data_IF_028582347749
#
_entry.id   IF_028582347749
#
_cell.length_a   1.000
_cell.length_b   1.000
_cell.length_c   1.000
_cell.angle_alpha   90.00
_cell.angle_beta   90.00
_cell.angle_gamma   90.00
#
_symmetry.space_group_name_H-M   'P 1'
#
loop_
_entity.id
_entity.type
_entity.pdbx_description
1 polymer ?
#
# COMPACT_ATOMS: atom_id res chain seq x y z
N UNK A 1 53.75 39.45 48.07
CA UNK A 1 52.86 38.82 48.10
C UNK A 1 52.69 38.65 46.48
N UNK A 2 53.40 37.80 45.85
CA UNK A 2 52.58 37.51 44.50
C UNK A 2 52.04 36.57 44.04
N UNK A 3 50.55 36.75 43.84
CA UNK A 3 49.69 35.88 42.96
C UNK A 3 49.51 35.62 42.41
N UNK A 4 50.00 34.13 42.05
CA UNK A 4 49.81 33.46 40.43
C UNK A 4 48.40 33.33 39.96
N UNK A 5 48.13 33.82 38.54
CA UNK A 5 46.73 33.13 37.95
C UNK A 5 46.56 32.12 38.05
N UNK A 6 45.52 30.98 37.98
CA UNK A 6 45.03 29.64 37.70
C UNK A 6 44.45 29.95 36.40
N UNK A 7 44.99 28.66 35.56
CA UNK A 7 44.15 28.74 34.15
C UNK A 7 42.81 28.25 34.02
N UNK A 8 42.03 28.73 33.75
CA UNK A 8 40.96 27.94 33.41
C UNK A 8 40.79 27.44 32.24
N UNK A 9 40.31 25.85 32.28
CA UNK A 9 40.61 25.27 31.45
C UNK A 9 39.12 24.78 30.64
N UNK A 10 38.52 25.55 29.90
CA UNK A 10 37.25 25.45 29.36
C UNK A 10 37.06 24.12 28.14
N UNK A 11 36.85 23.26 29.08
CA UNK A 11 36.25 22.25 28.83
C UNK A 11 35.16 22.13 27.53
N UNK A 12 35.24 22.37 26.36
CA UNK A 12 34.71 22.38 25.14
C UNK A 12 33.36 20.84 24.93
N UNK A 13 32.64 20.45 25.34
CA UNK A 13 31.59 19.64 25.34
C UNK A 13 31.16 19.40 24.22
N UNK A 14 31.89 19.41 22.88
CA UNK A 14 31.62 19.36 21.59
C UNK A 14 30.00 18.16 22.02
N UNK A 15 29.09 18.52 21.93
CA UNK A 15 27.95 17.79 21.28
C UNK A 15 27.54 17.44 20.32
N UNK A 16 28.11 15.88 20.14
CA UNK A 16 27.35 15.26 19.13
C UNK A 16 26.03 15.46 18.95
N UNK A 17 25.26 16.05 18.07
CA UNK A 17 24.10 16.09 17.55
C UNK A 17 24.05 15.08 16.24
N UNK A 18 23.93 13.53 17.10
CA UNK A 18 23.48 12.77 16.01
C UNK A 18 21.89 12.84 16.08
N UNK A 19 21.53 13.45 14.04
CA UNK A 19 20.42 13.45 14.20
C UNK A 19 19.76 12.13 14.04
N UNK A 20 18.60 11.86 15.10
CA UNK A 20 18.15 10.75 15.53
C UNK A 20 16.88 10.51 14.31
N UNK A 21 17.42 9.76 13.23
CA UNK A 21 16.79 9.35 12.28
C UNK A 21 15.01 8.86 13.00
N UNK A 22 13.90 9.97 12.26
CA UNK A 22 12.82 10.09 12.85
C UNK A 22 12.30 8.29 12.29
N UNK A 23 11.90 7.79 13.69
CA UNK A 23 11.57 6.36 13.72
C UNK A 23 10.42 5.97 12.55
N UNK A 24 10.31 5.35 11.56
CA UNK A 24 9.52 5.43 10.61
C UNK A 24 8.52 5.07 11.58
N UNK A 25 7.05 5.35 11.19
CA UNK A 25 5.83 4.78 12.08
C UNK A 25 5.44 3.19 11.88
N UNK A 26 5.98 2.25 11.29
CA UNK A 26 5.83 1.11 11.38
C UNK A 26 7.01 0.20 12.02
N UNK A 27 8.07 0.96 12.62
CA UNK A 27 8.47 0.55 13.30
C UNK A 27 8.31 0.77 14.54
N UNK A 28 7.33 1.76 15.10
CA UNK A 28 6.76 2.04 16.35
C UNK A 28 5.85 0.83 17.02
N UNK A 29 6.07 1.13 18.45
CA UNK A 29 5.27 0.13 19.39
C UNK A 29 3.72 0.47 19.24
N UNK A 30 3.27 -0.40 19.44
CA UNK A 30 1.77 0.18 19.56
C UNK A 30 1.53 0.70 20.80
N UNK A 31 0.55 1.76 20.28
CA UNK A 31 -0.10 2.44 21.56
C UNK A 31 -0.45 1.64 22.54
N UNK A 32 -0.05 2.24 23.85
CA UNK A 32 -1.67 1.39 25.05
C UNK A 32 -2.89 1.06 24.34
N UNK A 33 -3.30 0.55 24.92
CA UNK A 33 -4.90 0.20 25.04
C UNK A 33 -5.15 0.04 23.38
N UNK A 34 -4.49 -0.52 22.18
CA UNK A 34 -4.41 -0.36 20.91
C UNK A 34 -4.72 -2.22 21.19
N UNK A 35 -6.19 -2.41 20.56
CA UNK A 35 -6.85 -3.95 20.34
C UNK A 35 -5.89 -5.01 19.82
N UNK A 36 -5.83 -5.87 20.39
CA UNK A 36 -5.11 -7.47 19.70
C UNK A 36 -4.93 -7.68 18.23
N UNK A 37 -6.59 -7.41 17.54
CA UNK A 37 -7.07 -7.03 16.20
C UNK A 37 -6.12 -6.17 15.39
N UNK A 38 -5.91 -5.17 16.13
CA UNK A 38 -5.34 -3.69 15.60
C UNK A 38 -4.08 -3.69 15.80
N UNK A 39 -3.34 -4.43 16.11
CA UNK A 39 -1.74 -4.51 16.52
C UNK A 39 -1.64 -5.69 15.38
N UNK A 40 -2.29 -6.86 15.07
CA UNK A 40 -2.22 -8.19 13.97
C UNK A 40 -1.95 -7.51 12.30
N UNK A 41 -3.32 -6.67 12.16
CA UNK A 41 -3.42 -6.00 10.79
C UNK A 41 -2.30 -4.61 10.77
N UNK A 42 -2.26 -4.03 11.59
CA UNK A 42 -1.25 -2.79 10.92
C UNK A 42 0.36 -3.71 11.05
N UNK A 43 0.62 -4.58 11.87
CA UNK A 43 1.94 -5.84 11.22
C UNK A 43 1.87 -6.55 10.69
N UNK A 44 1.18 -6.64 9.72
CA UNK A 44 0.28 -7.47 8.46
C UNK A 44 1.07 -6.28 7.27
N UNK A 45 -0.27 -5.32 7.32
CA UNK A 45 0.15 -4.20 6.46
C UNK A 45 1.74 -3.67 6.74
N UNK A 46 2.21 -3.17 7.66
CA UNK A 46 3.35 -2.74 7.77
C UNK A 46 4.51 -3.47 7.36
N UNK A 47 4.64 -4.89 7.63
CA UNK A 47 5.63 -5.79 7.23
C UNK A 47 5.40 -5.57 5.53
N UNK A 48 4.52 -5.68 4.89
CA UNK A 48 3.72 -5.52 3.69
C UNK A 48 5.02 -4.21 2.90
N UNK A 49 4.33 -3.67 3.79
CA UNK A 49 4.88 -2.32 3.37
C UNK A 49 6.64 -2.04 3.16
N UNK A 50 7.27 -2.82 4.24
CA UNK A 50 8.94 -2.96 4.46
C UNK A 50 8.87 -3.99 2.97
N UNK A 51 8.29 -4.80 3.22
CA UNK A 51 9.06 -5.87 1.97
C UNK A 51 8.66 -4.61 0.30
N UNK A 52 8.13 -4.03 0.17
CA UNK A 52 7.82 -3.65 -0.77
C UNK A 52 9.11 -2.28 -1.19
N UNK A 53 9.64 -2.23 0.16
CA UNK A 53 10.81 -1.04 -0.15
C UNK A 53 10.28 0.14 0.20
N UNK A 54 9.21 0.26 0.80
CA UNK A 54 9.07 1.54 1.69
C UNK A 54 8.45 2.89 0.97
N UNK A 55 7.11 2.61 -0.26
CA UNK A 55 6.89 3.65 -1.55
C UNK A 55 5.67 4.30 -0.39
N UNK A 56 6.03 5.80 -1.01
CA UNK A 56 4.47 6.77 0.13
C UNK A 56 4.48 7.48 -0.82
N UNK A 57 3.32 8.16 -0.99
CA UNK A 57 2.95 9.19 -1.14
C UNK A 57 2.64 10.51 0.16
N UNK A 58 3.20 11.69 0.09
CA UNK A 58 3.12 12.43 1.01
C UNK A 58 2.15 12.92 1.39
N UNK A 59 1.83 14.24 2.76
CA UNK A 59 0.30 14.97 2.63
C UNK A 59 -0.15 15.91 2.47
N UNK A 60 0.86 15.99 0.99
CA UNK A 60 0.71 16.98 0.12
C UNK A 60 -0.33 15.91 -1.24
N UNK A 61 0.12 15.24 -0.70
CA UNK A 61 -1.24 13.74 -1.83
C UNK A 61 0.21 13.86 -3.54
N UNK A 62 1.58 14.06 -3.19
CA UNK A 62 2.60 13.30 -4.02
C UNK A 62 3.39 12.40 -3.77
N UNK A 63 3.74 11.61 -4.61
CA UNK A 63 4.22 10.71 -4.76
C UNK A 63 5.88 10.93 -4.39
N UNK A 64 6.46 10.61 -3.61
CA UNK A 64 7.38 10.66 -2.79
C UNK A 64 8.57 9.83 -2.99
N UNK A 65 8.45 8.70 -2.57
CA UNK A 65 8.92 7.28 -3.50
C UNK A 65 8.31 6.35 -3.89
N UNK A 66 8.61 5.65 -4.96
CA UNK A 66 8.48 4.33 -5.44
C UNK A 66 9.46 3.51 -5.74
N UNK A 67 8.81 2.17 -5.49
CA UNK A 67 10.18 0.84 -5.05
C UNK A 67 9.83 -0.08 -6.83
N UNK A 68 9.72 -1.42 -5.89
CA UNK A 68 9.44 -2.24 -6.96
C UNK A 68 7.45 -2.15 -7.02
N UNK A 69 7.98 -2.49 -8.58
CA UNK A 69 6.18 -2.42 -9.07
C UNK A 69 5.93 -3.83 -9.49
N UNK A 70 4.51 -4.41 -9.16
CA UNK A 70 4.38 -6.09 -9.17
C UNK A 70 4.73 -6.71 -11.15
N UNK A 71 4.71 -5.52 -11.68
CA UNK A 71 5.08 -6.11 -13.17
C UNK A 71 6.41 -6.47 -13.36
N UNK A 72 7.31 -6.05 -12.29
CA UNK A 72 8.70 -6.50 -13.06
C UNK A 72 9.12 -7.27 -12.32
N UNK A 73 10.51 -7.94 -12.51
CA UNK A 73 11.22 -9.33 -12.13
C UNK A 73 11.87 -8.74 -10.86
N UNK A 74 12.22 -7.20 -10.63
CA UNK A 74 12.74 -7.25 -9.30
C UNK A 74 12.36 -7.72 -7.87
N UNK A 75 13.18 -8.09 -7.07
CA UNK A 75 13.06 -8.90 -5.63
C UNK A 75 12.37 -7.52 -4.81
N UNK A 76 11.63 -8.24 -3.78
CA UNK A 76 11.36 -7.12 -2.98
C UNK A 76 12.44 -7.03 -1.79
N UNK A 77 12.19 -6.76 -0.76
CA UNK A 77 13.45 -6.11 0.06
C UNK A 77 13.96 -7.41 0.80
N UNK A 78 13.29 -8.45 1.01
CA UNK A 78 13.53 -9.96 1.43
C UNK A 78 14.64 -10.34 0.52
N UNK A 79 14.67 -10.54 -0.89
CA UNK A 79 15.28 -11.78 -1.65
C UNK A 79 14.22 -12.89 -2.03
N UNK A 80 13.19 -12.68 -1.43
CA UNK A 80 12.35 -14.37 -1.58
C UNK A 80 11.91 -14.38 -2.69
N UNK A 81 10.98 -13.65 -2.82
CA UNK A 81 10.22 -13.68 -3.82
C UNK A 81 10.22 -12.99 -4.94
N UNK A 82 10.03 -12.55 -6.25
CA UNK A 82 9.39 -11.58 -7.31
C UNK A 82 7.87 -11.01 -6.75
N UNK A 83 8.49 -9.34 -7.53
CA UNK A 83 6.70 -8.68 -7.12
C UNK A 83 5.32 -9.26 -7.55
N UNK A 84 5.25 -9.94 -8.35
CA UNK A 84 4.44 -10.79 -9.32
C UNK A 84 4.01 -11.59 -8.24
N UNK A 85 4.80 -12.57 -8.02
CA UNK A 85 4.66 -13.85 -7.01
C UNK A 85 4.20 -13.59 -5.79
N UNK A 86 4.38 -12.46 -5.45
CA UNK A 86 4.00 -11.77 -3.51
C UNK A 86 2.18 -11.24 -4.42
N UNK A 87 2.26 -11.02 -5.44
CA UNK A 87 0.68 -10.63 -5.49
C UNK A 87 -0.05 -11.77 -5.74
N UNK A 88 0.48 -13.04 -6.42
CA UNK A 88 0.01 -14.29 -6.65
C UNK A 88 -0.58 -15.03 -5.24
N UNK A 89 0.13 -14.67 -4.34
CA UNK A 89 0.23 -14.67 -3.00
C UNK A 89 -1.10 -14.26 -1.77
N UNK A 90 -0.81 -13.07 -2.37
CA UNK A 90 -2.35 -11.85 -1.61
C UNK A 90 -3.45 -12.84 -2.25
N UNK A 91 -3.94 -13.28 -3.96
CA UNK A 91 -4.76 -13.17 -4.28
C UNK A 91 -5.08 -15.20 -4.04
N UNK A 92 -4.54 -16.07 -3.58
CA UNK A 92 -4.20 -17.60 -3.35
C UNK A 92 -4.68 -17.20 -1.95
N UNK A 93 -3.77 -16.75 -1.04
CA UNK A 93 -3.60 -16.98 0.57
C UNK A 93 -4.91 -16.28 1.02
N UNK A 94 -5.30 -15.26 0.66
CA UNK A 94 -6.64 -14.62 1.06
C UNK A 94 -8.08 -15.61 0.81
N UNK A 95 -7.80 -16.45 -0.32
CA UNK A 95 -8.96 -17.01 -0.53
C UNK A 95 -9.86 -16.37 -1.76
N UNK A 96 -9.28 -15.18 -2.27
CA UNK A 96 -10.10 -14.62 -3.56
C UNK A 96 -9.73 -15.22 -4.31
N UNK A 97 -9.19 -15.38 -4.92
CA UNK A 97 -8.75 -16.41 -6.12
C UNK A 97 -9.86 -17.28 -6.32
N UNK A 98 -10.40 -17.90 -5.73
CA UNK A 98 -11.18 -18.66 -6.04
C UNK A 98 -12.30 -18.15 -6.66
N UNK A 99 -13.14 -16.41 -6.60
CA UNK A 99 -13.65 -16.01 -7.25
C UNK A 99 -13.38 -15.23 -8.81
N UNK A 100 -12.02 -15.23 -8.86
CA UNK A 100 -11.44 -15.15 -10.42
C UNK A 100 -11.25 -16.45 -11.56
N UNK A 101 -11.91 -17.25 -11.33
CA UNK A 101 -11.24 -18.84 -12.19
C UNK A 101 -12.38 -18.42 -13.31
N UNK A 102 -13.00 -17.36 -13.46
CA UNK A 102 -13.38 -17.38 -15.09
C UNK A 102 -11.79 -16.33 -15.53
N UNK A 103 -11.40 -15.64 -15.11
CA UNK A 103 -10.15 -14.52 -15.66
C UNK A 103 -9.33 -15.61 -16.09
N UNK A 104 -8.32 -15.31 -17.62
CA UNK A 104 -7.30 -16.15 -17.87
C UNK A 104 -5.89 -16.00 -17.18
N UNK A 105 -5.56 -16.75 -16.94
CA UNK A 105 -4.20 -17.20 -15.78
C UNK A 105 -4.44 -17.19 -14.94
N UNK A 106 -5.66 -17.56 -13.88
CA UNK A 106 -6.11 -16.94 -12.86
C UNK A 106 -5.74 -18.27 -12.10
N UNK A 107 -5.97 -19.52 -12.31
CA UNK A 107 -6.07 -21.04 -12.55
C UNK A 107 -4.15 -21.65 -12.08
N UNK A 108 -4.04 -21.03 -13.25
CA UNK A 108 -2.38 -20.50 -13.17
C UNK A 108 -1.33 -20.17 -11.54
N UNK A 109 -2.09 -19.25 -11.32
CA UNK A 109 -2.08 -18.32 -9.93
C UNK A 109 -1.82 -19.70 -8.72
N UNK A 110 -2.40 -20.39 -8.31
CA UNK A 110 -3.19 -21.16 -7.54
C UNK A 110 -2.16 -22.23 -7.19
N UNK A 111 -1.48 -22.89 -8.37
CA UNK A 111 -0.05 -23.90 -8.22
C UNK A 111 0.49 -23.26 -9.02
N UNK A 112 1.30 -22.46 -8.94
CA UNK A 112 3.09 -22.45 -9.24
C UNK A 112 3.86 -23.77 -9.44
N UNK A 113 3.30 -24.16 -10.66
CA UNK A 113 4.49 -25.51 -11.33
C UNK A 113 5.77 -25.21 -11.46
N UNK A 114 6.11 -24.50 -11.50
CA UNK A 114 7.43 -24.03 -12.09
C UNK A 114 7.55 -24.29 -13.74
N UNK A 115 6.51 -24.03 -14.03
CA UNK A 115 6.93 -24.19 -15.85
C UNK A 115 7.08 -22.73 -16.19
N UNK A 116 7.32 -22.28 -17.31
CA UNK A 116 7.35 -20.92 -17.72
C UNK A 116 6.51 -20.45 -18.15
N UNK A 117 5.36 -21.22 -18.62
CA UNK A 117 4.18 -21.27 -19.27
C UNK A 117 2.70 -20.49 -18.03
N UNK A 118 2.77 -21.44 -17.10
CA UNK A 118 2.21 -21.33 -15.81
C UNK A 118 2.14 -20.33 -15.27
N UNK A 119 4.13 -19.61 -14.95
CA UNK A 119 4.27 -18.46 -14.68
C UNK A 119 3.95 -17.14 -15.43
N UNK A 120 4.14 -17.43 -16.88
CA UNK A 120 3.91 -16.23 -17.36
C UNK A 120 2.36 -16.03 -17.65
N UNK A 121 1.30 -17.00 -17.33
CA UNK A 121 -0.22 -16.78 -17.24
C UNK A 121 -0.71 -15.92 -16.21
N UNK A 122 -0.14 -16.80 -15.42
CA UNK A 122 0.00 -16.17 -14.09
C UNK A 122 0.37 -14.61 -13.83
N UNK A 123 1.77 -14.56 -13.95
CA UNK A 123 2.47 -12.73 -14.31
C UNK A 123 1.23 -11.96 -14.99
N UNK A 124 0.91 -12.36 -16.11
CA UNK A 124 -0.25 -11.72 -16.76
C UNK A 124 -1.60 -11.33 -16.40
N UNK A 125 -1.94 -12.74 -15.64
CA UNK A 125 -3.18 -12.42 -14.45
C UNK A 125 -3.09 -11.36 -13.41
N UNK A 126 -1.93 -11.55 -12.87
CA UNK A 126 -1.35 -10.10 -12.12
C UNK A 126 -1.52 -8.89 -12.30
N UNK A 127 -1.25 -8.44 -13.30
CA UNK A 127 -1.17 -7.24 -14.06
C UNK A 127 -2.56 -7.01 -14.58
N UNK A 128 -3.26 -7.94 -15.12
CA UNK A 128 -4.73 -7.56 -15.71
C UNK A 128 -5.75 -6.94 -14.88
N UNK A 129 -5.66 -7.85 -13.50
CA UNK A 129 -6.61 -8.16 -12.57
C UNK A 129 -6.17 -7.33 -11.03
N UNK A 130 -7.27 -5.77 -10.61
CA UNK A 130 -6.43 -4.75 -9.86
C UNK A 130 -6.66 -5.73 -8.62
N UNK A 131 -5.66 -5.81 -7.54
CA UNK A 131 -5.33 -7.09 -6.40
C UNK A 131 -5.66 -6.18 -5.00
N UNK A 132 -5.88 -4.81 -5.21
CA UNK A 132 -6.09 -3.96 -4.24
C UNK A 132 -7.35 -4.86 -2.85
N UNK A 133 -8.28 -5.22 -3.16
CA UNK A 133 -9.23 -5.78 -2.37
C UNK A 133 -8.51 -7.12 -2.03
N UNK A 134 -7.92 -7.91 -2.50
CA UNK A 134 -7.31 -9.13 -2.34
C UNK A 134 -6.08 -9.09 -1.27
N UNK A 135 -5.28 -7.75 -1.42
CA UNK A 135 -4.19 -7.48 -0.57
C UNK A 135 -5.28 -7.21 0.90
N UNK A 136 -5.91 -6.55 0.84
CA UNK A 136 -6.87 -6.27 2.19
C UNK A 136 -7.51 -7.48 2.62
N UNK A 137 -7.94 -7.80 1.98
CA UNK A 137 -8.49 -9.39 2.46
C UNK A 137 -7.00 -10.64 2.50
N UNK A 138 -6.32 -10.71 2.65
CA UNK A 138 -4.53 -11.10 2.84
C UNK A 138 -4.08 -10.64 4.04
N UNK A 139 -4.27 -9.04 4.54
CA UNK A 139 -3.84 -8.73 5.60
C UNK A 139 -4.91 -9.43 6.69
N UNK A 140 -6.72 -9.09 6.41
CA UNK A 140 -7.31 -9.36 7.19
C UNK A 140 -6.89 -10.87 8.03
N UNK A 141 -6.42 -11.64 6.49
CA UNK A 141 -6.64 -13.11 7.04
C UNK A 141 -5.33 -13.72 7.81
N UNK A 142 -4.30 -12.91 7.84
CA UNK A 142 -2.86 -12.75 8.08
C UNK A 142 -3.08 -12.90 9.78
N UNK A 143 -3.62 -11.20 9.74
CA UNK A 143 -4.14 -11.04 11.13
C UNK A 143 -5.02 -12.19 12.05
N UNK A 144 -5.50 -12.97 11.31
CA UNK A 144 -6.89 -13.85 11.94
C UNK A 144 -7.69 -13.03 12.28
N UNK A 145 -8.38 -12.01 11.38
CA UNK A 145 -9.68 -11.40 12.11
C UNK A 145 -10.92 -12.06 11.58
N UNK A 146 -11.48 -12.91 12.73
CA UNK A 146 -12.43 -13.10 12.67
C UNK A 146 -13.50 -12.79 11.84
N UNK A 147 -14.61 -13.24 11.25
CA UNK A 147 -16.23 -12.72 10.54
C UNK A 147 -15.62 -11.82 9.29
N UNK A 148 -14.36 -11.51 8.75
CA UNK A 148 -13.94 -10.14 7.83
C UNK A 148 -14.67 -10.84 6.61
N UNK A 149 -15.64 -10.01 6.01
CA UNK A 149 -16.00 -10.67 4.46
C UNK A 149 -14.94 -10.36 3.43
N UNK A 150 -13.89 -11.30 3.18
CA UNK A 150 -12.92 -11.70 2.38
C UNK A 150 -13.39 -11.12 1.01
N UNK A 151 -12.84 -10.55 -0.03
CA UNK A 151 -13.82 -10.16 -1.38
C UNK A 151 -12.53 -9.86 -2.41
N UNK A 152 -12.48 -10.20 -3.61
CA UNK A 152 -12.20 -9.73 -4.76
C UNK A 152 -12.16 -8.06 -5.18
N UNK A 153 -13.30 -7.22 -4.05
CA UNK A 153 -14.12 -6.22 -4.51
C UNK A 153 -14.04 -5.19 -3.34
N UNK A 154 -13.07 -4.21 -3.08
CA UNK A 154 -13.34 -3.29 -1.75
C UNK A 154 -15.01 -3.38 -0.82
N UNK A 155 -15.98 -2.66 -2.41
CA UNK A 155 -17.32 -2.29 -2.30
C UNK A 155 -17.95 -3.42 -1.33
N UNK A 156 -17.67 -4.92 -1.87
CA UNK A 156 -18.62 -6.18 -1.00
C UNK A 156 -18.16 -6.09 0.09
N UNK A 157 -17.00 -5.86 1.51
CA UNK A 157 -16.75 -5.33 2.45
C UNK A 157 -17.36 -4.30 3.47
N UNK A 158 -17.09 -3.09 2.21
CA UNK A 158 -18.19 -2.18 2.85
C UNK A 158 -19.41 -2.07 3.05
N UNK A 159 -20.12 -2.48 1.94
CA UNK A 159 -21.30 -3.67 2.08
C UNK A 159 -21.95 -4.45 3.42
N UNK A 160 -21.14 -4.98 3.46
CA UNK A 160 -20.64 -6.06 4.93
C UNK A 160 -21.24 -5.51 6.08
N UNK A 161 -20.18 -4.13 6.29
CA UNK A 161 -19.67 -3.42 7.48
C UNK A 161 -20.86 -2.60 7.49
N UNK A 162 -21.77 -2.34 6.35
CA UNK A 162 -22.92 -1.39 6.14
C UNK A 162 -24.08 -2.33 7.17
N UNK A 163 -24.24 -3.17 6.55
CA UNK A 163 -25.34 -4.46 6.77
C UNK A 163 -24.93 -5.31 7.83
N UNK A 164 -24.14 -5.47 8.61
CA UNK A 164 -23.77 -6.27 9.62
C UNK A 164 -23.79 -5.83 11.19
N UNK A 165 -24.47 -4.63 10.95
CA UNK A 165 -24.50 -3.73 12.09
C UNK A 165 -23.74 -3.72 13.35
N UNK A 166 -24.37 -4.97 13.85
CA UNK A 166 -23.25 -5.21 15.13
C UNK A 166 -22.85 -6.27 15.50
N UNK A 167 -22.76 -7.61 14.44
CA UNK A 167 -22.05 -8.61 14.82
C UNK A 167 -21.09 -9.00 13.49
N UNK A 168 -20.22 -8.01 12.96
CA UNK A 168 -19.32 -7.65 11.67
C UNK A 168 -17.86 -7.47 12.50
N UNK A 169 -16.50 -7.50 12.40
CA UNK A 169 -15.88 -6.70 12.78
C UNK A 169 -15.22 -5.37 12.88
N UNK A 170 -16.09 -4.54 11.81
CA UNK A 170 -16.25 -3.18 11.32
C UNK A 170 -17.65 -2.47 11.53
N UNK A 171 -17.61 -1.13 11.07
CA UNK A 171 -18.91 -0.39 11.85
C UNK A 171 -18.19 0.70 10.54
N UNK A 172 -19.65 0.55 9.62
CA UNK A 172 -19.36 2.03 8.39
C UNK A 172 -20.02 3.28 9.50
N UNK A 173 -18.79 3.98 9.39
CA UNK A 173 -18.76 5.14 9.54
C UNK A 173 -18.84 6.47 8.59
N UNK A 174 -18.99 7.74 9.56
CA UNK A 174 -18.75 8.90 8.63
C UNK A 174 -17.29 9.21 8.91
N UNK A 175 -16.07 9.25 7.35
CA UNK A 175 -14.76 9.78 7.74
C UNK A 175 -14.60 11.08 8.53
N UNK A 176 -15.66 12.17 7.86
CA UNK A 176 -15.73 13.50 8.46
C UNK A 176 -16.15 14.04 10.15
N UNK A 177 -16.52 12.59 10.54
CA UNK A 177 -17.21 12.82 12.04
C UNK A 177 -15.88 12.14 12.90
N UNK A 178 -15.98 10.74 12.26
CA UNK A 178 -15.15 9.67 12.85
C UNK A 178 -13.79 9.89 13.30
N UNK A 179 -12.85 9.73 14.62
CA UNK A 179 -12.13 9.84 14.24
C UNK A 179 -11.21 8.40 13.62
N UNK A 180 -9.58 7.99 13.10
CA UNK A 180 -9.48 7.16 12.59
C UNK A 180 -8.69 7.21 13.54
N UNK A 181 -8.59 5.54 13.53
CA UNK A 181 -7.76 4.81 14.73
C UNK A 181 -6.91 3.65 14.09
N UNK A 182 -5.61 2.96 14.73
CA UNK A 182 -5.43 1.88 13.95
C UNK A 182 -5.99 0.25 13.82
N UNK A 183 -6.07 -0.25 12.74
CA UNK A 183 -6.80 -1.09 12.47
C UNK A 183 -8.12 -1.17 11.46
N UNK A 184 -7.94 0.34 11.33
CA UNK A 184 -9.65 0.89 10.74
C UNK A 184 -9.08 0.97 9.26
N UNK A 185 -9.93 0.90 8.22
CA UNK A 185 -9.80 1.36 6.82
C UNK A 185 -10.52 2.60 6.66
N UNK A 186 -9.49 3.11 5.75
CA UNK A 186 -10.18 4.53 5.25
C UNK A 186 -10.47 4.07 3.79
N UNK A 187 -11.84 4.50 3.01
CA UNK A 187 -12.16 3.72 1.82
C UNK A 187 -12.92 5.21 0.86
N UNK A 188 -12.25 5.10 -0.38
CA UNK A 188 -12.86 5.91 -1.53
C UNK A 188 -13.68 5.21 -2.39
N UNK A 189 -14.44 6.34 -3.63
CA UNK A 189 -15.40 5.43 -4.44
C UNK A 189 -14.46 5.97 -5.57
N UNK A 190 -14.18 5.45 -6.83
CA UNK A 190 -13.89 5.83 -8.28
C UNK A 190 -14.44 5.14 -9.27
N UNK A 191 -14.59 6.06 -10.46
CA UNK A 191 -15.36 5.68 -11.38
C UNK A 191 -16.36 6.25 -12.15
N UNK A 192 -16.56 7.31 -11.05
CA UNK A 192 -17.43 8.53 -11.25
C UNK A 192 -17.32 9.84 -11.44
N UNK A 193 -17.95 10.79 -12.62
CA UNK A 193 -18.31 12.14 -12.34
C UNK A 193 -18.31 12.94 -11.73
N UNK A 194 -19.31 12.02 -10.89
CA UNK A 194 -20.29 13.02 -9.82
C UNK A 194 -19.42 12.43 -8.16
N UNK A 195 -18.93 12.84 -7.44
CA UNK A 195 -18.56 12.33 -6.07
C UNK A 195 -19.24 12.66 -4.96
N UNK A 196 -19.67 10.72 -4.34
CA UNK A 196 -21.11 11.04 -3.56
C UNK A 196 -20.60 11.36 -1.90
N UNK A 197 -19.31 11.07 -1.62
CA UNK A 197 -18.98 11.32 -0.31
C UNK A 197 -19.96 9.79 0.95
N UNK A 198 -20.06 10.34 1.87
CA UNK A 198 -20.63 9.43 2.96
C UNK A 198 -21.84 9.54 3.02
N UNK A 199 -22.66 10.35 2.69
CA UNK A 199 -24.10 10.42 2.20
C UNK A 199 -24.71 9.47 1.11
N UNK A 200 -24.32 10.17 -0.08
CA UNK A 200 -24.23 9.56 -1.02
C UNK A 200 -23.95 8.08 -1.38
N UNK A 201 -22.83 7.54 -0.79
CA UNK A 201 -22.86 5.97 -0.88
C UNK A 201 -23.62 5.01 0.18
N UNK A 202 -24.37 6.41 1.72
CA UNK A 202 -24.83 5.78 2.74
C UNK A 202 -25.98 5.26 1.82
N UNK A 203 -26.35 5.97 1.25
CA UNK A 203 -28.05 6.12 0.61
C UNK A 203 -27.97 4.94 -0.76
N UNK A 204 -27.10 5.04 -1.49
CA UNK A 204 -26.71 3.50 -2.43
C UNK A 204 -26.68 2.37 -1.57
N UNK A 205 -25.92 2.08 -0.45
CA UNK A 205 -26.00 1.35 0.59
C UNK A 205 -27.34 0.63 0.81
N UNK A 206 -28.04 1.46 1.25
CA UNK A 206 -29.45 0.98 1.49
C UNK A 206 -30.51 1.19 0.48
N UNK A 207 -30.41 1.56 -0.40
CA UNK A 207 -31.28 0.99 -2.11
C UNK A 207 -30.78 -0.50 -2.24
N UNK A 208 -31.83 -0.95 -3.36
CA UNK A 208 -31.78 -1.88 -4.13
C UNK A 208 -31.08 -2.00 -5.60
N UNK A 209 -30.69 -0.47 -6.05
CA UNK A 209 -29.96 -0.60 -7.22
C UNK A 209 -28.53 -1.18 -7.29
N UNK A 210 -28.20 -1.98 -8.28
CA UNK A 210 -26.90 -2.04 -8.62
C UNK A 210 -25.64 -1.02 -8.66
N UNK A 211 -24.32 -1.35 -7.65
CA UNK A 211 -23.28 -0.01 -7.83
C UNK A 211 -22.55 -0.75 -8.43
N UNK A 212 -22.39 -0.68 -9.57
CA UNK A 212 -21.35 -0.85 -10.14
C UNK A 212 -19.87 -0.40 -10.45
N UNK A 213 -19.67 0.68 -9.59
CA UNK A 213 -18.88 1.82 -9.25
C UNK A 213 -17.55 0.16 -8.12
N UNK A 214 -16.49 1.04 -8.75
CA UNK A 214 -15.47 0.87 -8.00
C UNK A 214 -14.77 1.46 -6.46
N UNK A 215 -14.16 1.11 -5.88
CA UNK A 215 -13.53 1.42 -4.64
C UNK A 215 -12.08 1.10 -4.42
N UNK A 216 -11.69 1.83 -2.99
CA UNK A 216 -10.50 1.04 -2.95
C UNK A 216 -10.74 1.65 -1.35
N UNK A 217 -9.67 0.80 -0.42
CA UNK A 217 -9.44 0.98 0.97
C UNK A 217 -8.19 0.97 1.33
N UNK A 218 -7.72 1.89 2.24
CA UNK A 218 -6.47 1.55 2.99
C UNK A 218 -6.54 1.48 4.23
N UNK A 219 -5.63 0.32 4.58
CA UNK A 219 -5.77 0.11 6.31
C UNK A 219 -5.24 1.29 6.81
N UNK A 220 -5.39 1.81 8.18
CA UNK A 220 -4.90 2.87 8.84
C UNK A 220 -3.93 2.39 9.89
N UNK A 221 -2.97 2.79 9.75
CA UNK A 221 -1.27 1.84 10.28
C UNK A 221 -1.14 2.90 11.54
N UNK A 222 -1.56 4.24 11.44
CA UNK A 222 -0.79 4.94 12.37
C UNK A 222 -1.84 6.10 12.21
N UNK A 223 -2.14 6.91 13.37
CA UNK A 223 -2.79 8.22 13.47
C UNK A 223 -2.45 9.16 14.53
N UNK A 224 -1.79 10.39 14.28
CA UNK A 224 -1.47 12.07 15.14
C UNK A 224 -0.12 11.31 15.73
N UNK A 225 0.90 10.30 15.34
CA UNK A 225 1.89 10.31 16.18
C UNK A 225 2.94 11.20 16.69
N UNK A 226 3.21 11.00 18.02
CA UNK A 226 3.86 12.64 18.64
C UNK A 226 2.84 13.71 18.70
N UNK A 227 1.98 13.93 17.78
CA UNK A 227 1.14 15.29 17.82
C UNK A 227 1.44 15.73 16.44
N UNK A 228 1.55 14.95 15.02
CA UNK A 228 2.27 15.40 14.10
C UNK A 228 1.00 15.84 13.15
N UNK A 229 -0.34 15.74 13.43
CA UNK A 229 -1.63 15.27 12.78
C UNK A 229 -1.27 14.93 11.31
N UNK A 230 -1.08 13.72 11.36
CA UNK A 230 -0.72 12.83 10.28
C UNK A 230 -1.60 11.46 10.63
N UNK A 231 -2.81 11.27 9.22
CA UNK A 231 -2.88 9.87 9.30
C UNK A 231 -2.16 9.07 8.33
N UNK A 232 -1.73 7.91 8.35
CA UNK A 232 -0.81 6.99 8.06
C UNK A 232 -1.82 5.83 7.83
N UNK A 233 -1.83 5.37 6.15
CA UNK A 233 -2.53 4.88 5.70
C UNK A 233 -1.87 2.99 4.99
N UNK A 234 -2.10 2.19 4.74
CA UNK A 234 -1.18 1.25 3.66
C UNK A 234 -2.16 0.27 2.52
N UNK A 235 -2.26 0.80 1.67
CA UNK A 235 -2.94 -0.19 0.85
C UNK A 235 -2.33 -0.94 -0.53
N UNK A 236 -2.62 -1.82 -0.80
CA UNK A 236 -2.45 -2.51 -2.17
C UNK A 236 -2.90 -1.98 -3.67
N UNK A 237 -1.81 -2.18 -4.38
CA UNK A 237 -2.18 -1.64 -6.08
C UNK A 237 -2.23 -0.40 -5.98
N UNK A 238 -1.39 0.36 -4.94
CA UNK A 238 -1.49 1.73 -5.38
C UNK A 238 -0.15 2.45 -5.86
N UNK A 239 -0.33 2.53 -7.21
CA UNK A 239 0.89 2.64 -8.37
C UNK A 239 1.63 1.38 -8.42
N UNK A 240 0.75 0.59 -8.41
CA UNK A 240 1.03 -1.06 -8.50
C UNK A 240 2.30 -1.66 -7.74
N UNK A 241 2.22 -1.14 -6.48
CA UNK A 241 2.87 -1.82 -5.01
C UNK A 241 2.00 -1.57 -3.80
N UNK A 242 2.32 -1.84 -2.97
CA UNK A 242 1.71 -1.59 -1.34
C UNK A 242 2.80 -0.82 -0.77
N UNK A 243 1.73 0.68 -0.58
CA UNK A 243 2.08 1.90 -0.78
C UNK A 243 1.36 2.48 0.81
N UNK A 244 2.27 3.25 1.12
CA UNK A 244 2.07 4.09 2.04
C UNK A 244 1.33 5.47 1.91
N UNK A 245 0.07 6.15 2.31
CA UNK A 245 -0.16 7.26 2.00
C UNK A 245 -0.78 7.87 3.53
N UNK A 246 -0.49 9.43 3.45
CA UNK A 246 -0.05 10.23 4.57
C UNK A 246 -1.42 11.28 3.95
N UNK A 247 -1.95 11.47 5.19
CA UNK A 247 -3.40 12.50 5.18
C UNK A 247 -3.16 13.38 6.00
N UNK A 248 -3.93 14.73 6.01
CA UNK A 248 -3.63 15.43 7.48
C UNK A 248 -4.89 15.05 8.05
N UNK A 249 -4.56 15.59 9.61
CA UNK A 249 -5.26 15.45 10.45
C UNK A 249 -5.64 17.23 11.08
N UNK A 250 -7.51 16.95 11.41
CA UNK A 250 -7.75 18.42 11.84
C UNK A 250 -7.25 18.72 13.40
N UNK A 251 -7.15 19.35 14.17
CA UNK A 251 -7.17 19.65 15.17
C UNK A 251 -7.62 18.43 16.41
N UNK A 252 -8.79 18.18 16.00
CA UNK A 252 -10.02 17.11 16.73
C UNK A 252 -9.25 15.97 16.25
N UNK A 253 -8.52 16.00 15.74
CA UNK A 253 -7.60 14.26 15.14
C UNK A 253 -8.86 13.60 14.25
N UNK A 254 -9.99 14.28 13.32
CA UNK A 254 -10.45 13.40 11.93
C UNK A 254 -9.66 13.99 10.81
N UNK A 255 -10.38 12.67 10.02
CA UNK A 255 -9.15 13.16 8.28
C UNK A 255 -9.92 14.22 7.76
N UNK A 256 -8.65 15.35 7.41
CA UNK A 256 -8.55 16.59 6.49
C UNK A 256 -9.11 16.02 5.15
N UNK A 257 -10.71 16.08 4.88
CA UNK A 257 -10.96 15.28 3.40
C UNK A 257 -10.93 16.18 2.43
N UNK A 258 -10.08 15.97 1.17
CA UNK A 258 -9.88 16.86 0.22
C UNK A 258 -11.03 17.24 -0.69
N UNK A 259 -11.10 18.56 -0.79
CA UNK A 259 -12.40 18.33 -2.22
C UNK A 259 -12.24 17.67 -3.22
N UNK A 260 -13.04 16.13 -3.31
CA UNK A 260 -12.73 15.27 -4.24
C UNK A 260 -12.60 16.05 -5.77
N UNK A 261 -11.71 15.21 -6.92
CA UNK A 261 -11.69 15.71 -8.34
C UNK A 261 -12.31 14.61 -8.98
N UNK A 262 -12.80 15.13 -9.99
CA UNK A 262 -14.22 14.47 -10.88
C UNK A 262 -13.06 13.18 -11.42
N UNK A 263 -13.41 11.87 -11.42
CA UNK A 263 -12.85 10.68 -12.19
C UNK A 263 -13.60 10.96 -13.72
N UNK A 264 -12.38 10.82 -14.54
CA UNK A 264 -12.75 10.68 -16.09
C UNK A 264 -12.87 9.62 -16.40
N UNK A 265 -13.86 9.23 -17.55
CA UNK A 265 -13.74 8.12 -18.34
C UNK A 265 -12.42 7.27 -18.45
N UNK A 266 -11.84 8.13 -18.44
CA UNK A 266 -10.51 6.98 -18.26
C UNK A 266 -10.07 6.96 -16.85
N UNK A 267 -10.13 7.04 -16.00
CA UNK A 267 -9.87 7.13 -14.76
C UNK A 267 -10.30 5.75 -14.12
N UNK A 268 -10.49 4.69 -14.99
CA UNK A 268 -11.63 3.42 -14.49
C UNK A 268 -10.89 2.24 -14.11
N UNK A 269 -9.58 2.43 -14.83
CA UNK A 269 -8.62 1.47 -14.70
C UNK A 269 -7.96 1.60 -13.44
N UNK A 270 -8.15 0.82 -12.36
CA UNK A 270 -7.29 0.93 -10.89
C UNK A 270 -5.64 1.45 -11.28
N UNK A 271 -5.32 0.94 -12.25
CA UNK A 271 -3.81 1.17 -12.70
C UNK A 271 -4.01 2.62 -13.30
N UNK A 272 -5.07 3.19 -13.56
CA UNK A 272 -4.72 4.79 -14.17
C UNK A 272 -4.02 5.86 -12.71
N UNK A 273 -3.74 6.16 -12.99
CA UNK A 273 -2.64 7.23 -11.86
C UNK A 273 -3.70 8.50 -11.45
N UNK A 274 -4.90 8.78 -12.13
CA UNK A 274 -6.08 9.64 -11.76
C UNK A 274 -5.87 10.59 -11.36
N UNK A 275 -4.41 11.30 -12.46
CA UNK A 275 -4.33 12.47 -12.51
C UNK A 275 -5.26 13.26 -13.06
N UNK A 276 -6.03 14.09 -12.79
CA UNK A 276 -6.77 14.71 -12.96
C UNK A 276 -6.02 15.45 -14.49
N UNK A 277 -7.01 15.24 -15.58
CA UNK A 277 -6.32 16.11 -16.45
C UNK A 277 -5.87 17.36 -16.55
N UNK A 278 -6.15 17.90 -15.61
CA UNK A 278 -5.84 19.70 -14.86
C UNK A 278 -4.15 19.65 -14.15
N UNK A 279 -4.09 18.24 -14.14
CA UNK A 279 -2.51 18.04 -13.79
C UNK A 279 -1.51 18.55 -14.31
N UNK A 280 -1.07 19.40 -14.35
CA UNK A 280 0.21 20.03 -15.30
C UNK A 280 1.57 20.48 -14.78
N UNK A 281 2.79 21.19 -15.37
CA UNK A 281 3.27 21.51 -15.43
C UNK A 281 3.36 22.93 -14.48
N UNK A 282 2.24 23.36 -15.40
CA UNK A 282 1.89 24.87 -14.89
C UNK A 282 0.84 24.98 -14.02
N UNK A 283 0.31 23.89 -13.67
CA UNK A 283 -0.73 23.46 -12.24
C UNK A 283 -0.43 22.59 -11.59
N UNK A 284 0.84 22.61 -10.93
CA UNK A 284 1.56 21.07 -9.75
C UNK A 284 0.81 20.57 -9.31
N UNK A 285 0.06 22.19 -8.10
CA UNK A 285 -1.66 21.94 -7.21
C UNK A 285 -2.15 20.99 -7.23
N UNK A 286 -2.44 21.01 -8.34
CA UNK A 286 -3.69 19.92 -9.06
C UNK A 286 -3.09 18.54 -8.81
N UNK A 287 -1.92 18.46 -8.96
CA UNK A 287 -1.37 17.08 -8.91
C UNK A 287 -1.15 16.61 -7.50
N UNK A 288 -2.49 16.29 -6.83
CA UNK A 288 -2.82 15.40 -5.69
C UNK A 288 -3.56 14.24 -5.57
N UNK A 289 -3.02 13.30 -5.55
CA UNK A 289 -3.17 11.73 -5.06
C UNK A 289 -3.99 11.66 -3.98
N UNK A 290 -4.11 12.24 -3.13
CA UNK A 290 -4.79 12.21 -1.93
C UNK A 290 -6.63 12.74 -2.43
N UNK A 291 -6.64 13.50 -3.46
CA UNK A 291 -7.73 14.61 -3.74
C UNK A 291 -9.20 13.22 -4.84
N UNK A 292 -9.00 12.44 -3.30
CA UNK A 292 -10.63 11.23 -3.78
C UNK A 292 -11.90 11.56 -3.32
N UNK A 293 -12.85 10.91 -3.57
CA UNK A 293 -14.10 10.68 -3.09
C UNK A 293 -14.19 9.93 -1.74
N UNK A 294 -13.44 9.92 -1.19
CA UNK A 294 -13.58 9.61 0.49
C UNK A 294 -14.46 9.42 1.20
N UNK A 295 -15.65 7.99 0.92
CA UNK A 295 -16.52 8.01 1.29
C UNK A 295 -17.24 7.02 2.60
N UNK A 296 -15.97 6.34 3.23
CA UNK A 296 -16.26 5.53 4.15
C UNK A 296 -15.44 5.32 5.44
N UNK A 297 -15.21 5.34 6.41
CA UNK A 297 -14.56 5.04 7.61
C UNK A 297 -14.87 3.59 7.92
N UNK A 298 -14.38 2.18 8.22
CA UNK A 298 -14.48 1.53 8.37
C UNK A 298 -13.90 0.90 10.10
N UNK A 299 -14.86 1.71 10.90
CA UNK A 299 -14.38 1.16 12.21
C UNK A 299 -13.95 -0.16 13.09
N UNK A 300 -13.06 -0.69 13.40
CA UNK A 300 -12.66 -1.92 13.55
C UNK A 300 -13.58 -1.44 15.16
N UNK A 301 -14.30 -2.93 15.69
CA UNK A 301 -14.99 -3.10 16.48
C UNK A 301 -14.12 -3.33 18.19
N UNK A 302 -13.80 -3.08 18.89
CA UNK A 302 -12.86 -3.27 19.65
C UNK A 302 -12.68 -4.63 20.42
N UNK A 303 -14.11 -5.44 20.61
CA UNK A 303 -14.27 -6.79 20.78
C UNK A 303 -13.84 -7.32 19.00
N UNK A 304 -13.84 -7.09 18.05
CA UNK A 304 -13.19 -8.28 17.07
C UNK A 304 -12.41 -9.46 17.63
N UNK A 305 -12.92 -10.33 17.00
CA UNK A 305 -12.52 -11.50 17.25
C UNK A 305 -11.77 -12.20 16.36
N UNK A 306 -10.64 -12.67 16.85
CA UNK A 306 -9.79 -13.24 16.39
C UNK A 306 -9.69 -14.62 16.17
N UNK A 307 -9.08 -15.66 15.18
CA UNK A 307 -8.63 -16.78 15.15
C UNK A 307 -7.37 -16.69 14.80
N UNK A 308 -6.97 -18.20 15.16
CA UNK A 308 -5.37 -18.57 15.34
C UNK A 308 -5.38 -18.14 13.90
N UNK A 309 -3.95 -17.89 12.92
CA UNK A 309 -3.67 -17.61 11.61
C UNK A 309 -3.50 -19.03 11.19
N UNK A 310 -4.31 -19.32 9.81
CA UNK A 310 -3.88 -20.68 9.24
C UNK A 310 -2.57 -20.53 8.95
N UNK A 311 -1.80 -22.05 9.28
CA UNK A 311 -0.48 -21.76 8.62
C UNK A 311 0.00 -21.74 7.58
N UNK A 312 0.47 -20.41 7.47
CA UNK A 312 1.09 -20.17 6.12
C UNK A 312 1.95 -21.12 5.20
N UNK A 313 1.48 -21.63 4.40
CA UNK A 313 2.41 -22.60 3.73
C UNK A 313 3.72 -22.10 3.21
N UNK A 314 4.47 -22.48 3.23
CA UNK A 314 5.94 -21.93 2.71
C UNK A 314 5.89 -21.83 1.44
N UNK A 315 6.18 -20.65 1.05
CA UNK A 315 6.41 -20.13 -0.65
C UNK A 315 6.96 -21.14 -1.00
N UNK A 316 6.90 -21.97 -2.03
CA UNK A 316 8.01 -22.58 -2.21
C UNK A 316 9.16 -21.86 -2.85
N UNK A 317 10.30 -22.78 -2.77
CA UNK A 317 11.54 -22.18 -2.84
C UNK A 317 11.74 -21.66 -3.99
N UNK A 318 12.57 -20.77 -4.76
CA UNK A 318 12.70 -20.41 -5.89
C UNK A 318 13.23 -21.43 -6.52
N UNK A 319 12.49 -22.10 -7.68
CA UNK A 319 13.72 -22.75 -8.63
C UNK A 319 14.70 -21.95 -9.03
N UNK A 320 15.89 -22.78 -8.20
CA UNK A 320 17.44 -22.11 -8.77
C UNK A 320 16.94 -22.51 -10.27
N UNK A 321 16.66 -22.49 -11.12
CA UNK A 321 17.38 -22.83 -12.94
C UNK A 321 18.60 -23.39 -12.66
N UNK A 322 18.87 -24.56 -13.32
CA UNK A 322 20.28 -24.98 -13.55
C UNK A 322 21.02 -24.09 -14.40
N UNK A 323 21.74 -23.76 -13.81
CA UNK A 323 23.09 -22.25 -14.77
C UNK A 323 23.37 -23.26 -15.76
N UNK A 324 23.05 -24.34 -16.47
CA UNK A 324 23.46 -25.18 -17.76
C UNK A 324 22.35 -25.64 -18.42
N UNK A 325 22.12 -24.36 -18.99
CA UNK A 325 21.06 -24.71 -20.58
C UNK A 325 21.70 -23.89 -21.60
N UNK A 326 23.13 -24.38 -22.22
CA UNK A 326 23.60 -23.80 -23.49
C UNK A 326 22.24 -23.85 -24.24
N UNK A 327 22.67 -21.82 -24.86
CA UNK A 327 21.36 -21.93 -25.72
C UNK A 327 21.47 -22.64 -26.87
N UNK A 328 20.42 -23.35 -27.98
CA UNK A 328 20.56 -23.53 -28.81
C UNK A 328 21.00 -22.80 -30.08
N UNK A 329 22.26 -23.34 -30.84
CA UNK A 329 22.45 -22.88 -31.44
C UNK A 329 21.69 -21.64 -32.59
N UNK A 330 22.02 -20.35 -33.07
CA UNK A 330 21.10 -20.36 -34.07
C UNK A 330 20.51 -18.39 -33.74
N UNK A 331 20.85 -17.81 -32.41
CA UNK A 331 20.71 -16.12 -31.72
C UNK A 331 21.79 -15.65 -32.00
N UNK A 332 21.61 -14.36 -32.65
CA UNK A 332 23.19 -13.37 -32.55
C UNK A 332 22.97 -13.03 -31.32
N UNK A 333 24.24 -13.66 -31.01
CA UNK A 333 25.16 -12.33 -29.33
C UNK A 333 24.64 -11.27 -29.53
N UNK A 334 23.99 -10.48 -28.42
CA UNK A 334 24.35 -9.12 -28.29
C UNK A 334 25.42 -8.75 -27.48
N UNK A 335 26.27 -8.29 -28.55
CA UNK A 335 27.36 -7.84 -27.84
C UNK A 335 27.19 -6.90 -26.57
N UNK A 336 27.09 -6.21 -25.72
CA UNK A 336 26.85 -4.98 -25.18
C UNK A 336 27.74 -4.28 -25.40
N UNK A 337 27.71 -3.08 -25.72
CA UNK A 337 28.46 -1.35 -26.31
C UNK A 337 29.61 -1.29 -25.26
N UNK A 338 30.54 -0.98 -25.71
CA UNK A 338 31.81 -1.41 -24.79
C UNK A 338 32.01 0.32 -24.17
N UNK A 339 32.19 0.37 -23.35
CA UNK A 339 31.92 1.68 -22.22
C UNK A 339 33.25 2.42 -23.07
N UNK A 340 32.75 3.63 -23.82
CA UNK A 340 33.50 4.55 -23.97
C UNK A 340 34.19 5.77 -23.23
N UNK A 341 35.91 5.03 -23.52
CA UNK A 341 36.46 5.58 -23.11
C UNK A 341 36.70 7.38 -23.06
N UNK A 342 36.57 7.84 -22.00
CA UNK A 342 36.08 9.50 -22.13
C UNK A 342 37.80 10.11 -22.48
N UNK A 343 37.90 11.00 -23.27
CA UNK A 343 39.30 11.82 -23.22
C UNK A 343 39.93 12.54 -22.26
N UNK A 344 40.60 12.27 -22.17
CA UNK A 344 41.74 12.92 -20.77
C UNK A 344 41.12 14.70 -21.13
N UNK A 345 41.26 15.43 -19.78
CA UNK A 345 40.77 16.94 -20.29
C UNK A 345 42.39 17.87 -21.09
N UNK A 346 41.63 18.33 -21.67
CA UNK A 346 43.00 18.95 -22.46
C UNK A 346 43.12 20.16 -21.80
N UNK A 347 44.53 20.41 -21.18
CA UNK A 347 45.32 21.12 -20.51
C UNK A 347 45.75 22.51 -21.51
N UNK A 348 44.51 23.64 -20.87
CA UNK A 348 45.04 25.09 -21.63
C UNK A 348 46.30 25.86 -20.69
N UNK A 349 46.94 26.60 -21.93
CA UNK A 349 48.53 26.90 -21.59
C UNK A 349 48.05 28.17 -20.53
N UNK A 350 49.02 28.45 -19.55
CA UNK A 350 48.82 29.85 -19.24
C UNK A 350 49.64 30.90 -20.20
#
# INVERSE_FOLDING_TARGET
>A
MTVKPWPWICVLLAAWGGSAAAAEVCDMPPRFGTSPAAIAIVRSACNEHRLWQHPFIDTKGRLASLGVTEAESGYLADHGVVAWQRVAGYWRDSGTLASMGGRPGASNCAALDGTRYTASECRAFVVDNPWSAAFISWVMTQAGLSGFHRSARHLDYIRSAYNDGTSGPYRFTDPAVEKPAPGDMLCLLRGRTVSLGYAGLKAALGGSAPMPWQSHCDVVVAANVGGDRTLYLIGGNVFNTVMMRKMPLDRAGRVVLPTPQSDTAQDQNEDSLGIASECTPAHEELCDFNRRDWAALLKLRPDAVMTAPAPSEPLPAPSVLPADQTMPPGFPRVVPPRPETQPAPTQQPQ
#
